data_IF_953228437093
#
_entry.id   IF_953228437093
#
_cell.length_a   1.000
_cell.length_b   1.000
_cell.length_c   1.000
_cell.angle_alpha   90.00
_cell.angle_beta   90.00
_cell.angle_gamma   90.00
#
_symmetry.space_group_name_H-M   'P 1'
#
loop_
_entity.id
_entity.type
_entity.pdbx_description
1 polymer ?
#
# COMPACT_ATOMS: atom_id res chain seq x y z
N UNK A 1 20.00 36.42 2.87
CA UNK A 1 18.43 35.81 2.14
C UNK A 1 18.80 34.47 2.00
N UNK A 2 18.65 33.38 2.96
CA UNK A 2 18.46 32.26 2.42
C UNK A 2 17.74 32.25 1.35
N UNK A 3 18.23 31.23 0.47
CA UNK A 3 17.32 30.76 -0.54
C UNK A 3 15.76 29.86 -0.30
N UNK A 4 15.06 30.55 -0.76
CA UNK A 4 13.85 29.67 -0.16
C UNK A 4 14.06 28.22 -1.15
N UNK A 5 14.37 26.92 -0.40
CA UNK A 5 14.06 26.02 -1.14
C UNK A 5 12.59 25.34 -1.78
N UNK A 6 12.75 25.54 -3.30
CA UNK A 6 11.62 25.08 -3.90
C UNK A 6 11.03 23.95 -3.12
N UNK A 7 9.30 23.88 -3.00
CA UNK A 7 9.12 22.97 -2.39
C UNK A 7 9.28 21.76 -3.21
N UNK A 8 9.72 20.86 -2.65
CA UNK A 8 10.43 19.17 -3.11
C UNK A 8 8.79 18.88 -3.58
N UNK A 9 8.95 18.54 -5.25
CA UNK A 9 7.81 18.10 -5.85
C UNK A 9 7.82 16.27 -4.89
N UNK A 10 6.48 16.29 -4.47
CA UNK A 10 6.20 14.85 -3.76
C UNK A 10 5.97 13.96 -5.08
N UNK A 11 6.38 12.69 -5.62
CA UNK A 11 6.32 11.49 -5.95
C UNK A 11 5.12 10.70 -5.85
N UNK A 12 4.55 9.79 -7.03
CA UNK A 12 4.03 8.70 -6.68
C UNK A 12 4.61 7.29 -6.74
N UNK A 13 4.43 6.73 -5.91
CA UNK A 13 5.15 5.50 -5.69
C UNK A 13 4.18 4.47 -5.95
N UNK A 14 4.36 3.51 -7.14
CA UNK A 14 3.84 2.50 -7.15
C UNK A 14 4.76 0.93 -6.77
N UNK A 15 3.68 0.67 -6.34
CA UNK A 15 4.44 -1.14 -5.55
C UNK A 15 3.88 -2.11 -6.35
N UNK A 16 4.53 -2.63 -7.52
CA UNK A 16 3.98 -3.50 -8.73
C UNK A 16 3.76 -4.60 -7.69
N UNK A 17 2.53 -5.57 -8.54
CA UNK A 17 1.63 -7.01 -7.71
C UNK A 17 3.06 -7.98 -8.41
N UNK A 18 2.80 -9.19 -6.94
CA UNK A 18 3.47 -10.15 -7.94
C UNK A 18 3.23 -11.45 -9.10
N UNK A 19 3.84 -11.80 -10.14
CA UNK A 19 3.27 -12.59 -10.92
C UNK A 19 2.32 -13.66 -10.55
N UNK A 20 2.63 -14.12 -9.27
CA UNK A 20 1.62 -15.47 -8.80
C UNK A 20 0.26 -14.91 -8.66
N UNK A 21 0.15 -13.28 -8.04
CA UNK A 21 -1.15 -12.79 -7.72
C UNK A 21 -1.64 -12.19 -9.09
N UNK A 22 -1.12 -11.87 -10.44
CA UNK A 22 -2.21 -11.39 -11.16
C UNK A 22 -2.13 -12.46 -12.26
N UNK A 23 -1.60 -13.77 -11.67
CA UNK A 23 -2.10 -14.94 -12.58
C UNK A 23 -3.42 -15.47 -11.80
N UNK A 24 -3.57 -15.13 -10.46
CA UNK A 24 -4.66 -15.98 -9.86
C UNK A 24 -5.78 -15.36 -9.66
N UNK A 25 -5.67 -13.80 -10.23
CA UNK A 25 -6.65 -13.13 -10.48
C UNK A 25 -6.78 -12.84 -12.00
N UNK A 26 -6.49 -13.57 -12.82
CA UNK A 26 -6.74 -13.37 -14.15
C UNK A 26 -6.38 -12.18 -14.54
N UNK A 27 -5.17 -11.23 -14.22
CA UNK A 27 -4.91 -9.99 -14.35
C UNK A 27 -3.73 -10.07 -15.42
N UNK A 28 -3.74 -8.88 -16.25
CA UNK A 28 -2.01 -8.48 -16.68
C UNK A 28 -0.56 -8.85 -16.12
N UNK A 29 0.21 -9.27 -16.64
CA UNK A 29 1.59 -9.10 -16.24
C UNK A 29 1.80 -7.90 -15.51
N UNK A 30 2.43 -8.25 -14.00
CA UNK A 30 2.78 -7.30 -13.36
C UNK A 30 3.51 -6.25 -14.24
N UNK A 31 4.46 -6.14 -15.05
CA UNK A 31 5.03 -5.22 -16.31
C UNK A 31 3.64 -4.37 -16.94
N UNK A 32 2.94 -5.05 -17.91
CA UNK A 32 1.74 -4.70 -18.08
C UNK A 32 0.78 -3.82 -17.44
N UNK A 33 0.83 -4.61 -16.27
CA UNK A 33 -0.08 -3.43 -14.92
C UNK A 33 0.60 -2.10 -15.24
N UNK A 34 1.77 -2.34 -14.27
CA UNK A 34 2.63 -0.94 -14.28
C UNK A 34 2.57 -0.16 -15.15
N UNK A 35 2.75 -0.66 -16.64
CA UNK A 35 2.57 0.56 -17.65
C UNK A 35 1.58 1.25 -18.00
N UNK A 36 0.21 0.27 -17.82
CA UNK A 36 -1.22 0.48 -17.85
C UNK A 36 -1.45 1.87 -16.52
N UNK A 37 -1.15 1.19 -15.02
CA UNK A 37 -1.20 2.56 -14.20
C UNK A 37 -0.30 3.72 -14.41
N UNK A 38 0.97 3.41 -15.04
CA UNK A 38 1.54 4.59 -15.41
C UNK A 38 1.33 5.51 -16.22
N UNK A 39 0.03 4.75 -17.76
CA UNK A 39 -0.27 5.50 -18.77
C UNK A 39 -1.46 6.04 -17.72
N UNK A 40 -2.08 5.79 -17.36
CA UNK A 40 -3.39 6.43 -16.42
C UNK A 40 -3.38 7.11 -16.08
N UNK A 41 -2.41 7.58 -14.94
CA UNK A 41 -1.88 8.39 -13.85
C UNK A 41 -1.55 9.63 -14.55
N UNK A 42 -0.74 9.64 -16.21
CA UNK A 42 -0.65 10.73 -16.73
C UNK A 42 -2.07 11.93 -16.88
N UNK A 43 -2.83 11.21 -16.55
CA UNK A 43 -4.52 11.94 -17.17
C UNK A 43 -4.88 12.60 -15.99
N UNK A 44 -4.09 12.61 -14.81
CA UNK A 44 -4.42 12.85 -13.41
C UNK A 44 -3.54 13.58 -12.43
N UNK A 45 -2.47 13.34 -12.75
CA UNK A 45 -1.27 13.91 -12.30
C UNK A 45 0.58 14.46 -13.03
N UNK A 46 0.45 15.26 -13.29
CA UNK A 46 1.88 15.83 -13.66
C UNK A 46 3.27 15.26 -12.55
N UNK A 47 2.33 14.48 -11.33
CA UNK A 47 4.02 14.23 -10.61
C UNK A 47 5.09 13.38 -11.27
N UNK A 48 6.04 13.12 -10.76
CA UNK A 48 7.02 12.20 -10.46
C UNK A 48 6.54 11.11 -10.31
N UNK A 49 6.57 9.60 -10.77
CA UNK A 49 6.54 8.28 -10.71
C UNK A 49 7.87 7.05 -10.48
N UNK A 50 7.84 6.85 -9.40
CA UNK A 50 8.76 5.70 -8.65
C UNK A 50 8.23 4.66 -8.78
N UNK A 51 9.14 3.48 -9.48
CA UNK A 51 8.37 1.90 -8.84
C UNK A 51 9.14 1.42 -8.03
N UNK A 52 8.68 0.96 -6.95
CA UNK A 52 9.23 -0.04 -5.77
C UNK A 52 9.25 -1.67 -6.29
N UNK A 53 9.90 -2.38 -6.39
CA UNK A 53 10.10 -3.61 -6.78
C UNK A 53 10.23 -4.67 -5.34
N UNK A 54 8.94 -5.34 -5.01
CA UNK A 54 9.44 -6.35 -3.77
C UNK A 54 10.78 -7.20 -4.38
N UNK A 55 11.52 -6.84 -3.21
CA UNK A 55 12.88 -7.51 -3.29
C UNK A 55 12.43 -9.13 -3.27
N UNK A 56 13.19 -10.33 -3.74
CA UNK A 56 13.33 -11.77 -3.80
C UNK A 56 13.48 -11.97 -2.15
N UNK A 57 12.91 -13.63 -1.88
CA UNK A 57 13.01 -13.42 -0.81
C UNK A 57 14.40 -13.40 0.26
N UNK A 58 15.25 -13.89 -0.39
CA UNK A 58 16.67 -14.19 -0.35
C UNK A 58 17.95 -12.73 -0.65
N UNK A 59 17.10 -12.04 -0.90
CA UNK A 59 17.80 -10.35 -1.22
C UNK A 59 16.88 -9.77 -0.06
N UNK A 60 16.52 -9.75 0.81
CA UNK A 60 15.75 -9.02 1.88
C UNK A 60 16.59 -8.62 2.92
N UNK A 61 17.09 -7.61 2.63
CA UNK A 61 18.06 -6.75 3.74
C UNK A 61 17.50 -5.66 4.85
N UNK A 62 17.48 -5.71 5.87
CA UNK A 62 17.30 -4.54 6.80
C UNK A 62 16.88 -3.18 6.23
N UNK A 63 17.50 -2.65 4.86
CA UNK A 63 17.43 -1.67 4.54
C UNK A 63 16.77 -1.34 3.01
N UNK A 64 16.09 -2.76 2.88
CA UNK A 64 14.85 -3.16 1.90
C UNK A 64 13.62 -2.78 2.32
N UNK A 65 13.23 -2.38 3.66
CA UNK A 65 12.07 -2.48 3.87
C UNK A 65 11.10 -0.91 3.10
N UNK A 66 9.79 -1.28 3.15
CA UNK A 66 9.21 0.07 2.08
C UNK A 66 9.17 1.33 3.18
N UNK A 67 9.18 0.60 4.39
CA UNK A 67 9.18 2.33 5.53
C UNK A 67 10.15 3.15 5.28
N UNK A 68 11.53 2.88 4.72
CA UNK A 68 12.46 3.71 4.26
C UNK A 68 12.26 4.57 2.87
N UNK A 69 11.42 3.94 2.03
CA UNK A 69 10.92 4.37 1.25
C UNK A 69 9.76 5.21 1.43
N UNK A 70 8.96 5.18 2.47
CA UNK A 70 7.44 5.77 2.98
C UNK A 70 8.56 7.26 3.79
N UNK A 71 9.83 7.07 4.08
CA UNK A 71 9.86 7.80 4.88
C UNK A 71 10.57 9.69 3.85
N UNK A 72 10.64 9.16 2.43
CA UNK A 72 10.99 10.01 1.44
C UNK A 72 9.73 10.56 0.84
N UNK A 73 10.13 11.58 -0.27
CA UNK A 73 8.83 13.23 -0.30
C UNK A 73 7.73 12.06 -1.32
N UNK A 74 7.49 11.02 -0.66
CA UNK A 74 6.01 10.03 -0.90
C UNK A 74 4.57 11.18 -0.93
N UNK A 75 3.97 11.43 -2.11
CA UNK A 75 2.83 11.74 -2.09
C UNK A 75 1.76 11.00 -1.43
N UNK A 76 1.28 9.84 -2.76
CA UNK A 76 0.86 8.57 -2.79
C UNK A 76 1.51 7.60 -3.19
N UNK A 77 0.89 6.02 -2.02
CA UNK A 77 1.37 4.63 -2.73
C UNK A 77 0.06 4.04 -3.79
N UNK A 78 0.54 3.78 -4.78
CA UNK A 78 -0.49 2.92 -5.90
C UNK A 78 0.09 1.44 -5.73
N UNK A 79 -0.79 0.57 -5.08
CA UNK A 79 -0.47 -0.81 -5.47
C UNK A 79 -1.65 -1.42 -5.84
N UNK A 80 -1.37 -3.01 -6.07
CA UNK A 80 -3.06 -3.57 -6.57
C UNK A 80 -3.06 -4.32 -5.54
N UNK A 81 -2.52 -5.09 -4.66
CA UNK A 81 -3.42 -5.99 -3.34
C UNK A 81 -2.08 -6.02 -2.52
N UNK A 82 -1.16 -5.03 -2.91
CA UNK A 82 0.20 -5.16 -1.54
C UNK A 82 -0.02 -5.02 -0.15
N UNK A 83 0.34 -5.58 1.03
CA UNK A 83 0.30 -4.24 2.09
C UNK A 83 0.93 -3.38 2.24
N UNK A 84 2.02 -3.09 1.03
CA UNK A 84 2.54 -1.82 0.76
C UNK A 84 1.37 -0.38 0.87
N UNK A 85 0.21 -1.18 1.22
CA UNK A 85 -1.36 0.18 1.14
C UNK A 85 -1.35 0.17 2.69
N UNK A 86 -1.38 -0.72 2.98
CA UNK A 86 -1.48 -0.78 4.93
C UNK A 86 -0.14 0.00 5.41
N UNK A 87 0.95 -0.83 5.02
CA UNK A 87 2.38 0.52 5.38
C UNK A 87 2.19 1.40 5.25
N UNK A 88 1.91 2.17 3.87
CA UNK A 88 1.88 3.27 3.81
C UNK A 88 0.91 4.24 4.98
N UNK A 89 -0.54 3.54 4.93
CA UNK A 89 -1.48 4.29 5.78
C UNK A 89 -1.08 3.97 7.00
N UNK A 90 -0.36 3.80 7.93
CA UNK A 90 0.21 3.61 9.25
C UNK A 90 1.15 4.50 9.57
N UNK A 91 2.17 4.60 8.16
CA UNK A 91 2.88 5.90 8.52
C UNK A 91 2.54 6.70 7.87
N UNK A 92 1.00 7.45 7.67
CA UNK A 92 1.02 8.44 7.28
C UNK A 92 0.66 8.90 5.81
N UNK A 93 1.13 7.94 5.27
CA UNK A 93 0.99 8.60 3.91
C UNK A 93 -0.49 7.74 2.44
N UNK A 94 -0.96 8.66 2.36
CA UNK A 94 -2.31 7.58 1.35
C UNK A 94 -1.92 7.09 0.63
N UNK A 95 -3.00 5.67 0.17
CA UNK A 95 -2.81 4.95 -0.21
C UNK A 95 -3.47 4.62 -1.47
N UNK A 96 -3.70 4.18 -2.89
CA UNK A 96 -4.93 3.72 -3.63
C UNK A 96 -4.46 1.73 -4.14
N UNK A 97 -5.35 1.61 -4.00
CA UNK A 97 -5.40 -0.05 -4.19
C UNK A 97 -6.64 -0.29 -5.08
N UNK A 98 -5.94 -0.88 -6.37
CA UNK A 98 -6.82 -0.97 -7.61
C UNK A 98 -7.57 -2.66 -6.83
N UNK A 99 -6.90 -3.41 -6.44
CA UNK A 99 -7.53 -4.53 -6.54
C UNK A 99 -7.43 -4.95 -4.84
N UNK A 100 -8.24 -5.81 -4.19
CA UNK A 100 -8.51 -6.82 -3.11
C UNK A 100 -7.47 -6.31 -2.02
N UNK A 101 -7.74 -5.88 -0.80
CA UNK A 101 -6.38 -5.10 -0.19
C UNK A 101 -7.10 -5.25 1.33
N UNK A 102 -6.92 -5.76 2.23
CA UNK A 102 -7.51 -4.97 3.76
C UNK A 102 -7.32 -3.79 4.05
N UNK A 103 -6.23 -2.76 3.41
CA UNK A 103 -6.51 -1.45 3.03
C UNK A 103 -7.26 -0.84 2.77
N UNK A 104 -8.42 -1.70 2.05
CA UNK A 104 -9.57 -0.75 1.19
C UNK A 104 -10.66 -0.21 2.03
N UNK A 105 -10.60 -0.43 3.20
CA UNK A 105 -11.62 0.11 3.97
C UNK A 105 -10.91 1.86 4.13
N UNK A 106 -9.73 1.60 4.17
CA UNK A 106 -8.90 3.75 4.37
C UNK A 106 -8.43 4.23 3.05
N UNK A 107 -8.01 3.46 2.03
CA UNK A 107 -7.48 3.69 0.69
C UNK A 107 -8.54 4.05 0.12
N UNK A 108 -7.90 5.20 -0.87
CA UNK A 108 -8.61 5.15 -2.44
C UNK A 108 -8.26 4.11 -2.98
N UNK A 109 -9.68 3.74 -3.96
CA UNK A 109 -9.67 2.58 -5.22
C UNK A 109 -9.86 3.34 -5.94
N UNK A 110 -9.42 4.40 -6.89
CA UNK A 110 -9.16 4.84 -8.42
C UNK A 110 -8.03 5.97 -8.53
N UNK A 111 -7.28 5.91 -9.63
CA UNK A 111 -5.92 6.45 -9.72
C UNK A 111 -6.59 8.05 -10.08
N UNK A 112 -8.04 8.57 -10.36
CA UNK A 112 -8.80 9.96 -10.11
C UNK A 112 -8.40 10.53 -9.12
N UNK A 113 -8.50 9.90 -7.78
CA UNK A 113 -7.97 10.72 -6.57
C UNK A 113 -6.30 10.64 -6.57
N UNK A 114 -5.89 10.60 -7.10
CA UNK A 114 -4.11 10.43 -6.99
C UNK A 114 -4.03 12.10 -6.22
N UNK A 115 -4.12 13.26 -7.00
CA UNK A 115 -3.87 14.65 -6.88
C UNK A 115 -4.50 14.83 -5.44
N UNK A 116 -5.87 14.56 -4.72
CA UNK A 116 -6.68 14.87 -3.60
C UNK A 116 -6.96 13.57 -2.84
N UNK A 117 -5.82 12.78 -2.26
CA UNK A 117 -5.96 11.36 -1.79
C UNK A 117 -6.97 11.48 -0.50
N UNK A 118 -7.60 10.77 -0.18
CA UNK A 118 -8.32 10.76 0.67
C UNK A 118 -7.35 10.36 2.41
N UNK A 119 -7.03 11.34 2.87
CA UNK A 119 -5.92 11.50 4.41
C UNK A 119 -7.23 11.65 5.45
N UNK A 120 -6.50 10.41 6.77
CA UNK A 120 -7.33 10.13 8.27
C UNK A 120 -6.53 10.74 9.15
N UNK A 121 -6.87 11.46 10.26
CA UNK A 121 -6.47 11.94 11.61
C UNK A 121 -5.71 10.46 12.35
N UNK A 122 -4.60 10.85 13.25
CA UNK A 122 -3.74 9.97 13.64
C UNK A 122 -5.17 9.08 15.03
N UNK A 123 -5.99 9.70 15.22
CA UNK A 123 -6.95 8.73 15.74
C UNK A 123 -7.45 7.54 15.13
N UNK A 124 -8.06 8.01 14.20
CA UNK A 124 -8.53 7.24 13.07
C UNK A 124 -7.68 6.15 12.56
N UNK A 125 -5.97 6.35 12.29
CA UNK A 125 -4.89 5.32 12.01
C UNK A 125 -4.46 4.50 13.27
N UNK A 126 -4.88 4.89 14.47
CA UNK A 126 -4.75 4.16 15.66
C UNK A 126 -5.56 3.13 15.86
N UNK A 127 -6.86 3.04 15.17
CA UNK A 127 -7.92 2.45 15.35
C UNK A 127 -8.31 1.56 14.52
N UNK A 128 -7.43 1.75 13.07
CA UNK A 128 -7.23 0.86 12.31
C UNK A 128 -5.93 -0.41 12.51
N UNK A 129 -5.14 0.32 12.97
CA UNK A 129 -3.86 -0.57 13.58
C UNK A 129 -4.69 -1.43 14.72
N UNK A 130 -4.71 -0.69 15.50
CA UNK A 130 -5.43 -1.71 17.04
C UNK A 130 -6.92 -2.95 15.86
N UNK A 131 -7.23 -2.81 15.19
CA UNK A 131 -8.40 -3.56 14.42
C UNK A 131 -7.42 -4.77 13.45
N UNK A 132 -6.79 -4.04 12.75
CA UNK A 132 -6.02 -4.80 12.45
C UNK A 132 -5.05 -5.93 13.07
N UNK A 133 -4.86 -5.76 14.35
CA UNK A 133 -4.43 -6.46 14.94
C UNK A 133 -5.52 -7.39 15.79
N UNK A 134 -6.28 -7.05 16.25
CA UNK A 134 -7.36 -7.82 16.55
C UNK A 134 -7.73 -8.71 15.52
N UNK A 135 -7.82 -8.65 13.92
CA UNK A 135 -7.85 -9.55 12.94
C UNK A 135 -7.22 -10.55 12.44
N UNK A 136 -5.73 -10.62 13.26
CA UNK A 136 -4.68 -11.63 13.33
C UNK A 136 -4.46 -12.58 14.29
N UNK A 137 -4.10 -13.45 14.00
CA UNK A 137 -4.20 -14.64 14.97
C UNK A 137 -2.42 -14.85 14.93
N UNK A 138 -1.93 -15.68 16.05
CA UNK A 138 -0.61 -16.73 15.85
C UNK A 138 -0.87 -17.44 15.84
N UNK A 139 0.65 -18.13 14.84
CA UNK A 139 0.91 -19.42 14.21
C UNK A 139 -0.15 -20.60 15.71
N UNK A 140 0.36 -20.49 16.84
CA UNK A 140 -0.01 -21.17 18.64
C UNK A 140 -1.84 -20.43 18.53
N UNK A 141 -2.38 -19.44 17.73
CA UNK A 141 -3.78 -19.74 18.02
C UNK A 141 -4.91 -20.21 17.07
N UNK A 142 -4.13 -20.39 15.92
CA UNK A 142 -4.44 -21.35 14.48
C UNK A 142 -3.78 -22.62 14.97
N UNK A 143 -3.36 -23.17 15.66
CA UNK A 143 -2.72 -24.51 15.76
C UNK A 143 -3.89 -25.14 17.02
N UNK A 144 -4.07 -24.46 18.24
CA UNK A 144 -4.37 -24.88 19.10
C UNK A 144 -6.57 -24.82 19.03
N UNK A 145 -6.56 -24.13 18.05
CA UNK A 145 -7.81 -24.07 17.63
C UNK A 145 -9.05 -22.95 18.56
N UNK A 146 -7.94 -22.24 18.75
CA UNK A 146 -8.53 -20.30 19.43
C UNK A 146 -8.82 -19.62 18.08
N UNK A 147 -8.47 -19.35 17.20
CA UNK A 147 -8.70 -18.96 15.73
C UNK A 147 -9.88 -19.17 15.49
N UNK A 148 -10.19 -20.39 15.01
CA UNK A 148 -11.55 -21.26 14.61
C UNK A 148 -12.51 -21.13 15.67
N UNK A 149 -12.23 -21.40 16.60
CA UNK A 149 -13.36 -20.60 17.72
C UNK A 149 -13.87 -19.51 17.80
N UNK A 150 -12.94 -18.17 17.66
CA UNK A 150 -13.84 -16.80 17.81
C UNK A 150 -14.05 -16.88 16.44
N UNK A 151 -13.57 -17.04 15.34
CA UNK A 151 -13.96 -17.16 14.05
C UNK A 151 -15.99 -17.37 14.06
N UNK A 152 -15.51 -18.46 14.73
CA UNK A 152 -17.23 -19.47 14.73
C UNK A 152 -18.03 -18.98 15.85
N UNK A 153 -17.56 -18.56 16.52
CA UNK A 153 -18.70 -17.11 17.60
C UNK A 153 -19.11 -16.08 17.41
N UNK A 154 -18.62 -15.71 16.39
CA UNK A 154 -18.79 -14.52 15.62
C UNK A 154 -19.43 -14.50 14.69
N UNK A 155 -20.70 -15.01 14.72
CA UNK A 155 -21.13 -15.70 13.43
C UNK A 155 -22.94 -15.41 14.18
#
# INVERSE_FOLDING_TARGET
ITPCALPRTLFVLICPPSDKVMKFWNQPTPEEWTQNVIKELKNYTDRPVEIRLKPKRNERIADGNIIHALQNDVHCVVTYNSIAATEALLNGKPAIALGPNAATVLCNTSLSQVENPTTFDKLTMEAYAAHLTYCQFTKQEMQDGTAWRILNESS
#
